data_IF_414614007835
#
_entry.id   IF_414614007835
#
_cell.length_a   1.000
_cell.length_b   1.000
_cell.length_c   1.000
_cell.angle_alpha   90.00
_cell.angle_beta   90.00
_cell.angle_gamma   90.00
#
_symmetry.space_group_name_H-M   'P 1'
#
loop_
_entity.id
_entity.type
_entity.pdbx_description
1 polymer ?
#
# COMPACT_ATOMS: atom_id res chain seq x y z
N UNK A 1 -51.24 19.39 16.87
CA UNK A 1 -49.99 19.50 17.21
C UNK A 1 -49.15 18.36 17.08
N UNK A 2 -48.62 17.93 16.04
CA UNK A 2 -47.93 16.53 15.82
C UNK A 2 -46.41 16.68 16.43
N UNK A 3 -45.97 16.09 17.03
CA UNK A 3 -44.45 16.23 17.17
C UNK A 3 -43.73 15.60 16.41
N UNK A 4 -42.91 15.88 15.62
CA UNK A 4 -41.99 15.18 14.80
C UNK A 4 -41.09 14.65 15.88
N UNK A 5 -40.99 13.20 16.26
CA UNK A 5 -39.45 12.74 16.83
C UNK A 5 -38.43 12.66 16.10
N UNK A 6 -37.65 13.45 16.22
CA UNK A 6 -36.35 13.68 15.20
C UNK A 6 -35.62 12.08 16.00
N UNK A 7 -35.77 10.81 15.36
CA UNK A 7 -34.67 9.85 15.41
C UNK A 7 -33.31 10.37 14.57
N UNK A 8 -32.80 10.71 16.36
CA UNK A 8 -31.03 10.93 15.85
C UNK A 8 -30.70 9.56 15.39
N UNK A 9 -30.01 9.49 13.87
CA UNK A 9 -29.44 8.84 12.92
C UNK A 9 -27.89 8.23 13.71
N UNK A 10 -28.28 7.89 15.06
CA UNK A 10 -26.76 7.52 15.69
C UNK A 10 -26.08 6.47 14.61
N UNK A 11 -24.63 6.53 14.36
CA UNK A 11 -24.20 6.13 13.65
C UNK A 11 -24.47 4.54 13.77
N UNK A 12 -24.66 3.46 13.57
CA UNK A 12 -24.77 2.01 13.82
C UNK A 12 -23.37 1.52 13.41
N UNK A 13 -22.59 1.69 15.05
CA UNK A 13 -21.24 0.79 15.00
C UNK A 13 -21.71 -0.39 14.91
N UNK A 14 -21.64 -0.90 13.84
CA UNK A 14 -22.10 -2.44 13.43
C UNK A 14 -20.32 -3.24 14.34
N UNK A 15 -19.57 -3.49 15.26
CA UNK A 15 -19.53 -4.15 15.80
C UNK A 15 -19.97 -5.62 15.39
N UNK A 16 -19.09 -6.17 13.77
CA UNK A 16 -19.41 -7.23 13.34
C UNK A 16 -17.97 -8.19 13.84
N UNK A 17 -18.49 -8.88 15.33
CA UNK A 17 -17.76 -9.83 15.85
C UNK A 17 -17.13 -11.00 14.93
N UNK A 18 -15.87 -10.81 14.73
CA UNK A 18 -15.17 -11.79 14.16
C UNK A 18 -16.05 -13.31 14.37
N UNK A 19 -16.17 -13.61 13.18
CA UNK A 19 -16.91 -15.36 13.35
C UNK A 19 -15.75 -16.07 14.39
N UNK A 20 -16.24 -17.08 15.70
CA UNK A 20 -15.78 -17.82 16.23
C UNK A 20 -14.77 -18.98 16.14
N UNK A 21 -14.66 -19.54 14.57
CA UNK A 21 -14.40 -20.27 13.74
C UNK A 21 -13.41 -19.73 12.86
N UNK A 22 -12.73 -18.60 12.80
CA UNK A 22 -11.53 -18.27 12.03
C UNK A 22 -10.56 -18.81 12.44
N UNK A 23 -9.71 -19.48 11.29
CA UNK A 23 -8.27 -19.48 11.86
C UNK A 23 -7.35 -18.58 11.53
N UNK A 24 -7.67 -17.70 10.60
CA UNK A 24 -6.71 -16.60 9.44
C UNK A 24 -7.39 -15.70 9.76
N UNK A 25 -6.59 -14.66 9.89
CA UNK A 25 -7.56 -13.13 9.69
C UNK A 25 -6.12 -12.10 9.34
N UNK A 26 -6.81 -11.63 7.80
CA UNK A 26 -5.81 -10.79 7.03
C UNK A 26 -6.02 -9.50 7.68
N UNK A 27 -5.09 -8.70 8.40
CA UNK A 27 -5.07 -7.51 8.49
C UNK A 27 -4.30 -6.39 7.48
N UNK A 28 -5.58 -5.70 6.65
CA UNK A 28 -4.77 -4.84 5.85
C UNK A 28 -4.80 -3.43 6.06
N UNK A 29 -3.76 -3.02 6.28
CA UNK A 29 -3.75 -1.28 5.48
C UNK A 29 -4.70 -1.06 4.20
N UNK A 30 -5.02 0.06 4.02
CA UNK A 30 -6.01 0.75 2.89
C UNK A 30 -5.46 1.03 2.17
N UNK A 31 -5.06 2.24 2.65
CA UNK A 31 -3.77 3.32 1.93
C UNK A 31 -3.07 2.69 0.86
N UNK A 32 -2.84 3.16 -0.05
CA UNK A 32 -1.43 2.29 -0.94
C UNK A 32 -1.33 0.62 -0.68
N UNK A 33 -2.24 -0.03 -0.60
CA UNK A 33 -2.30 -1.20 -0.49
C UNK A 33 -3.90 -1.60 -1.08
N UNK A 34 -4.83 -0.95 -0.61
CA UNK A 34 -6.12 -1.93 -1.06
C UNK A 34 -6.21 -0.57 -2.09
N UNK A 35 -6.02 0.21 -2.15
CA UNK A 35 -6.29 1.32 -3.03
C UNK A 35 -5.38 2.46 -3.03
N UNK A 36 -5.03 3.22 -4.56
CA UNK A 36 -3.93 4.10 -4.60
C UNK A 36 -4.73 5.14 -4.35
N UNK A 37 -3.69 5.52 -3.12
CA UNK A 37 -3.85 6.80 -2.69
C UNK A 37 -2.74 8.14 -2.69
N UNK A 38 -1.85 7.30 -2.49
CA UNK A 38 -0.39 8.32 -2.74
C UNK A 38 -0.26 9.26 -1.32
N UNK A 39 -0.58 8.67 -0.45
CA UNK A 39 -0.15 9.51 1.09
C UNK A 39 0.82 10.20 1.26
N UNK A 40 2.16 9.79 0.34
CA UNK A 40 3.35 10.71 0.37
C UNK A 40 3.36 11.59 -0.27
N UNK A 41 2.45 11.68 -1.31
CA UNK A 41 2.02 13.44 -2.16
C UNK A 41 0.49 13.87 -1.51
N UNK A 42 0.61 14.95 -0.49
CA UNK A 42 -0.49 15.46 0.17
C UNK A 42 -1.57 16.04 -0.71
N UNK A 43 -0.86 16.69 -1.83
CA UNK A 43 -2.43 17.21 -2.70
C UNK A 43 -3.06 15.65 -3.67
N UNK A 44 -1.99 14.47 -4.06
CA UNK A 44 -3.20 13.70 -4.11
C UNK A 44 -4.03 12.75 -3.12
N UNK A 45 -3.44 12.76 -2.11
CA UNK A 45 -3.74 12.29 -1.27
C UNK A 45 -5.75 12.81 -0.90
N UNK A 46 -5.49 14.31 -0.69
CA UNK A 46 -6.61 15.01 -0.67
C UNK A 46 -7.35 14.65 -2.32
N UNK A 47 -7.08 14.65 -3.22
CA UNK A 47 -8.06 14.08 -4.32
C UNK A 47 -8.26 13.12 -4.10
N UNK A 48 -8.02 12.08 -3.55
CA UNK A 48 -8.09 10.42 -3.72
C UNK A 48 -9.04 10.44 -2.66
N UNK A 49 -8.96 11.35 -1.83
CA UNK A 49 -10.20 10.63 -0.54
C UNK A 49 -11.16 11.45 -1.10
N UNK A 50 -11.38 12.76 -1.19
CA UNK A 50 -12.42 13.46 -1.70
C UNK A 50 -13.23 13.68 -3.42
N UNK A 51 -12.50 13.25 -4.11
CA UNK A 51 -13.12 13.55 -5.41
C UNK A 51 -11.97 12.25 -6.43
N UNK A 52 -11.35 11.78 -6.43
CA UNK A 52 -11.06 10.69 -7.73
C UNK A 52 -11.93 9.23 -7.15
N UNK A 53 -12.00 8.48 -7.62
CA UNK A 53 -13.24 7.10 -7.55
C UNK A 53 -11.77 6.01 -6.81
N UNK A 54 -12.49 5.24 -6.09
CA UNK A 54 -11.61 4.24 -5.36
C UNK A 54 -11.14 3.60 -6.32
N UNK A 55 -9.33 3.93 -6.93
CA UNK A 55 -9.06 2.83 -7.52
C UNK A 55 -8.27 1.81 -6.65
N UNK A 56 -8.60 0.36 -7.02
CA UNK A 56 -7.58 -0.74 -6.58
C UNK A 56 -6.26 -0.73 -6.81
N UNK A 57 -5.11 -1.01 -5.96
CA UNK A 57 -4.17 -1.29 -6.12
C UNK A 57 -4.02 -2.81 -7.06
N UNK A 58 -3.15 -2.44 -8.29
CA UNK A 58 -3.13 -3.51 -9.51
C UNK A 58 -2.82 -5.15 -8.75
N UNK A 59 -3.97 -6.06 -9.21
CA UNK A 59 -3.55 -7.41 -8.80
C UNK A 59 -3.81 -7.73 -7.41
N UNK A 60 -4.76 -6.65 -6.20
CA UNK A 60 -5.11 -6.85 -5.51
C UNK A 60 -6.12 -7.03 -4.81
N UNK A 61 -7.37 -7.34 -5.74
CA UNK A 61 -8.69 -7.70 -5.53
C UNK A 61 -8.52 -8.77 -6.03
N UNK A 62 -7.41 -9.67 -7.02
CA UNK A 62 -7.66 -10.97 -7.06
C UNK A 62 -6.84 -12.10 -6.64
N UNK A 63 -5.36 -11.02 -5.71
CA UNK A 63 -5.46 -11.56 -4.30
C UNK A 63 -6.04 -11.70 -3.22
N UNK A 64 -6.67 -11.18 -2.54
CA UNK A 64 -7.90 -11.20 -1.71
C UNK A 64 -8.80 -11.70 -1.97
N UNK A 65 -9.07 -11.85 -3.30
CA UNK A 65 -10.42 -13.45 -3.58
C UNK A 65 -9.54 -14.44 -3.96
N UNK A 66 -8.20 -14.97 -3.88
CA UNK A 66 -7.45 -15.85 -3.62
C UNK A 66 -7.59 -16.16 -2.10
N UNK A 67 -7.23 -15.17 -1.32
CA UNK A 67 -7.53 -15.73 -0.01
C UNK A 67 -8.99 -15.97 0.81
N UNK A 68 -9.70 -15.60 0.12
CA UNK A 68 -10.96 -15.97 0.65
C UNK A 68 -11.46 -17.15 0.03
N UNK A 69 -10.80 -17.84 -0.89
CA UNK A 69 -11.12 -19.35 -1.28
C UNK A 69 -10.64 -20.14 -0.11
N UNK A 70 -9.96 -19.71 1.23
CA UNK A 70 -9.54 -20.67 1.67
C UNK A 70 -10.63 -20.46 3.21
N UNK A 71 -10.89 -21.52 3.50
CA UNK A 71 -12.01 -21.70 4.69
C UNK A 71 -11.68 -21.19 5.57
N UNK A 72 -12.27 -20.11 6.87
CA UNK A 72 -11.65 -19.71 8.05
C UNK A 72 -11.09 -18.49 7.91
N UNK A 73 -10.63 -17.49 6.74
CA UNK A 73 -9.65 -16.73 6.58
C UNK A 73 -10.87 -15.22 6.19
N UNK A 74 -10.81 -14.84 7.08
CA UNK A 74 -11.50 -13.64 7.84
C UNK A 74 -10.21 -12.30 7.29
N UNK A 75 -10.91 -10.77 6.96
CA UNK A 75 -10.43 -9.52 6.80
C UNK A 75 -10.49 -8.52 7.66
N UNK A 76 -10.07 -7.84 8.09
CA UNK A 76 -9.93 -6.59 8.80
C UNK A 76 -9.21 -5.36 7.76
N UNK A 77 -9.79 -4.65 8.03
CA UNK A 77 -9.52 -3.67 6.80
C UNK A 77 -8.87 -2.34 7.74
N UNK A 78 -7.80 -1.70 7.76
CA UNK A 78 -7.30 -0.50 8.66
C UNK A 78 -7.20 0.71 7.99
N UNK A 79 -7.14 1.45 8.52
CA UNK A 79 -6.69 3.15 7.95
C UNK A 79 -6.72 3.94 9.14
N UNK A 80 -5.39 5.11 9.29
CA UNK A 80 -5.48 6.29 9.79
C UNK A 80 -6.25 7.30 9.16
N UNK A 81 -7.29 6.95 8.04
CA UNK A 81 -8.26 7.97 7.14
C UNK A 81 -9.65 8.09 8.82
N UNK A 82 -9.47 9.73 8.51
CA UNK A 82 -11.34 9.51 9.53
C UNK A 82 -12.30 8.33 9.29
N UNK A 83 -13.10 8.33 10.32
CA UNK A 83 -14.47 8.05 10.08
C UNK A 83 -15.64 8.91 8.91
N UNK A 84 -15.23 10.18 8.90
CA UNK A 84 -15.87 10.92 8.12
C UNK A 84 -15.83 10.38 6.70
N UNK A 85 -14.45 9.75 6.07
CA UNK A 85 -13.94 10.01 4.94
C UNK A 85 -14.76 8.22 4.23
N UNK A 86 -15.07 7.54 5.43
CA UNK A 86 -15.05 6.03 5.06
C UNK A 86 -16.94 5.98 3.42
N UNK A 87 -17.20 7.04 3.73
CA UNK A 87 -18.01 7.11 2.02
C UNK A 87 -16.95 6.77 1.02
N UNK A 88 -15.67 7.42 0.76
CA UNK A 88 -14.53 7.64 -0.06
C UNK A 88 -14.07 5.73 -0.11
N UNK A 89 -14.19 4.83 0.93
CA UNK A 89 -13.81 3.55 0.53
C UNK A 89 -14.97 2.67 0.50
N UNK A 90 -16.22 3.03 1.14
CA UNK A 90 -16.77 1.48 1.46
C UNK A 90 -17.34 0.71 -0.04
N UNK A 91 -17.65 2.15 -0.86
CA UNK A 91 -18.24 1.26 -2.56
C UNK A 91 -17.25 0.38 -2.91
N UNK A 92 -16.07 1.12 -2.86
CA UNK A 92 -14.76 0.43 -3.62
C UNK A 92 -14.23 -0.97 -2.60
N UNK A 93 -14.56 -0.97 -1.92
CA UNK A 93 -13.96 -1.98 -0.99
C UNK A 93 -15.15 -3.36 -1.00
N UNK A 94 -16.41 -2.95 -0.82
CA UNK A 94 -17.40 -3.93 -1.15
C UNK A 94 -17.86 -4.06 -2.76
N UNK A 95 -17.20 -3.31 -3.50
CA UNK A 95 -17.31 -4.08 -5.08
C UNK A 95 -16.33 -4.77 -5.37
N UNK A 96 -14.65 -4.51 -5.28
CA UNK A 96 -13.47 -4.96 -5.17
C UNK A 96 -12.96 -5.92 -4.48
N UNK A 97 -13.30 -6.27 -3.38
CA UNK A 97 -12.41 -6.91 -2.24
C UNK A 97 -13.44 -7.92 -1.01
N UNK A 98 -13.41 -8.96 -0.18
CA UNK A 98 -14.04 -9.83 -0.08
C UNK A 98 -14.81 -9.05 1.16
N UNK A 99 -16.00 -9.73 1.89
CA UNK A 99 -15.94 -9.10 3.02
C UNK A 99 -15.21 -8.97 3.92
N UNK A 100 -15.30 -7.74 4.76
CA UNK A 100 -14.78 -7.89 6.03
C UNK A 100 -14.87 -6.22 6.53
N UNK A 101 -14.53 -6.38 8.00
CA UNK A 101 -14.39 -4.73 8.90
C UNK A 101 -13.46 -3.74 8.44
N UNK A 102 -14.15 -2.85 8.09
CA UNK A 102 -13.13 -1.68 7.81
C UNK A 102 -13.33 -0.91 9.61
N UNK A 103 -11.84 -0.84 9.78
CA UNK A 103 -11.55 0.61 10.66
C UNK A 103 -10.80 1.33 10.64
N UNK A 104 -11.76 2.81 11.03
CA UNK A 104 -11.20 3.87 10.39
C UNK A 104 -10.79 4.73 11.98
N UNK A 105 -10.23 5.79 12.18
CA UNK A 105 -10.00 6.82 12.97
C UNK A 105 -11.03 7.21 13.29
N UNK A 106 -11.33 7.90 14.64
CA UNK A 106 -12.30 8.39 15.50
C UNK A 106 -11.35 9.65 15.37
N UNK A 107 -12.19 10.59 15.59
CA UNK A 107 -11.73 12.02 16.26
C UNK A 107 -12.26 12.13 18.08
N UNK A 108 -11.31 11.51 18.60
CA UNK A 108 -11.76 11.79 19.99
C UNK A 108 -10.61 12.26 20.84
N UNK A 109 -10.71 13.03 20.86
CA UNK A 109 -9.55 14.17 22.21
C UNK A 109 -9.70 13.20 22.97
N UNK A 110 -10.31 12.87 23.83
CA UNK A 110 -10.04 11.56 25.06
C UNK A 110 -8.72 10.76 25.43
N UNK A 111 -8.82 10.27 23.54
CA UNK A 111 -7.83 8.62 23.20
C UNK A 111 -7.11 9.41 21.77
N UNK A 112 -6.01 10.09 22.73
CA UNK A 112 -4.63 10.63 21.72
C UNK A 112 -4.08 9.67 21.13
N UNK A 113 -4.56 7.93 21.69
CA UNK A 113 -3.63 7.14 20.40
C UNK A 113 -4.96 6.81 19.29
N UNK A 114 -5.66 6.65 19.43
CA UNK A 114 -7.16 6.52 18.76
C UNK A 114 -6.94 7.98 17.45
N UNK A 115 -6.78 9.01 18.01
CA UNK A 115 -6.51 9.98 17.62
C UNK A 115 -5.23 10.28 16.37
N UNK A 116 -3.94 9.58 17.26
CA UNK A 116 -3.02 9.41 15.88
C UNK A 116 -2.28 8.17 15.98
N UNK A 117 -2.72 7.17 16.49
CA UNK A 117 -2.05 6.24 15.34
C UNK A 117 -3.17 5.29 15.71
N UNK A 118 -4.56 5.18 14.82
CA UNK A 118 -5.89 4.53 14.85
C UNK A 118 -5.41 3.09 13.96
N UNK A 119 -4.63 3.10 13.33
CA UNK A 119 -4.32 1.83 12.61
C UNK A 119 -3.57 0.90 13.85
N UNK A 120 -2.60 1.72 14.82
CA UNK A 120 -2.07 0.71 15.59
C UNK A 120 -3.12 -0.18 16.16
N UNK A 121 -3.60 1.25 17.30
CA UNK A 121 -4.78 0.52 18.50
C UNK A 121 -5.73 -0.82 17.48
N UNK A 122 -6.58 -0.89 16.50
CA UNK A 122 -7.30 -1.32 15.67
C UNK A 122 -6.44 -2.36 15.77
N UNK A 123 -5.23 -2.41 14.88
CA UNK A 123 -4.78 -4.18 14.82
C UNK A 123 -4.24 -4.36 16.09
N UNK A 124 -3.93 -3.50 17.12
CA UNK A 124 -3.33 -4.14 18.54
C UNK A 124 -4.90 -4.92 19.24
N UNK A 125 -6.03 -4.31 19.12
CA UNK A 125 -7.85 -4.78 19.60
C UNK A 125 -8.11 -6.10 18.98
N UNK A 126 -7.77 -6.18 17.62
CA UNK A 126 -7.96 -7.67 16.64
C UNK A 126 -7.48 -8.57 17.03
N UNK A 127 -5.79 -8.02 17.59
CA UNK A 127 -4.94 -9.54 17.95
C UNK A 127 -4.91 -9.99 19.47
N UNK A 128 -5.83 -8.81 20.34
CA UNK A 128 -5.88 -8.77 21.94
C UNK A 128 -7.28 -9.42 21.77
N UNK A 129 -8.26 -9.63 21.27
CA UNK A 129 -9.63 -9.91 20.94
C UNK A 129 -9.34 -11.36 20.87
N UNK A 130 -8.37 -12.00 20.27
CA UNK A 130 -8.41 -13.35 20.03
C UNK A 130 -7.08 -13.58 19.75
N UNK A 131 -6.20 -13.90 20.77
CA UNK A 131 -4.41 -14.41 20.83
C UNK A 131 -3.90 -15.59 20.28
N UNK A 132 -5.08 -16.17 19.97
CA UNK A 132 -4.73 -17.56 19.62
C UNK A 132 -4.93 -18.00 17.92
N UNK A 133 -5.43 -16.67 18.03
CA UNK A 133 -5.84 -16.64 15.88
C UNK A 133 -4.53 -15.98 15.30
N UNK A 134 -4.29 -17.18 14.00
CA UNK A 134 -3.36 -15.98 13.14
C UNK A 134 -3.56 -15.40 12.19
N UNK A 135 -2.57 -14.31 12.28
CA UNK A 135 -2.56 -12.91 11.99
C UNK A 135 -1.66 -12.49 10.73
N UNK A 136 -1.79 -12.35 9.70
CA UNK A 136 -1.24 -12.01 8.35
C UNK A 136 -1.24 -9.81 8.50
N UNK A 137 -0.16 -9.30 8.74
CA UNK A 137 -0.67 -7.74 8.41
C UNK A 137 0.23 -7.70 7.24
N UNK A 138 -0.68 -6.86 6.61
CA UNK A 138 -0.16 -6.32 4.79
C UNK A 138 -0.32 -5.17 5.01
N UNK A 139 0.31 -4.85 4.81
CA UNK A 139 1.12 -2.86 4.11
C UNK A 139 1.67 -2.64 3.52
N UNK A 140 2.61 -1.34 3.45
CA UNK A 140 3.24 -0.99 2.17
C UNK A 140 4.51 -0.44 3.08
N UNK A 141 5.14 0.03 2.10
CA UNK A 141 6.66 1.13 2.07
C UNK A 141 6.44 2.56 1.68
N UNK A 142 5.53 3.14 1.36
CA UNK A 142 4.81 4.45 0.78
C UNK A 142 3.83 5.24 2.24
N UNK A 143 3.52 4.24 3.13
CA UNK A 143 2.88 4.56 4.29
C UNK A 143 3.80 5.08 6.06
N UNK A 144 4.17 6.65 6.01
CA UNK A 144 5.10 6.80 6.65
C UNK A 144 4.31 5.64 8.82
N UNK A 145 5.77 5.40 8.67
CA UNK A 145 5.80 5.04 10.18
C UNK A 145 4.93 3.26 9.99
N UNK A 146 3.74 2.73 9.13
CA UNK A 146 3.73 2.00 9.50
C UNK A 146 4.46 0.42 9.56
N UNK A 147 5.26 0.26 9.12
CA UNK A 147 6.71 -0.70 9.25
C UNK A 147 7.35 -0.66 10.77
N UNK A 148 7.12 0.45 11.26
CA UNK A 148 7.59 0.49 12.97
C UNK A 148 6.42 0.12 13.66
N UNK A 149 5.34 0.08 13.40
CA UNK A 149 3.67 -0.31 14.23
C UNK A 149 3.40 -1.62 13.88
N UNK A 150 3.99 -2.77 12.77
CA UNK A 150 3.77 -3.73 12.49
C UNK A 150 4.75 -4.08 12.94
N UNK A 151 6.00 -3.58 12.96
CA UNK A 151 7.21 -4.87 13.38
C UNK A 151 7.14 -4.53 14.77
N UNK A 152 6.89 -3.81 15.65
CA UNK A 152 6.32 -3.73 17.05
C UNK A 152 5.13 -5.02 17.30
N UNK A 153 4.16 -4.79 17.06
CA UNK A 153 3.03 -5.81 16.99
C UNK A 153 3.35 -6.95 17.00
N UNK A 154 4.54 -7.28 16.03
CA UNK A 154 4.51 -8.76 15.58
C UNK A 154 5.81 -9.17 17.12
N UNK A 155 6.75 -8.19 17.33
CA UNK A 155 7.76 -8.53 18.25
C UNK A 155 6.41 -9.03 19.42
N UNK A 156 5.96 -8.46 19.78
CA UNK A 156 5.01 -8.37 21.06
C UNK A 156 3.92 -9.13 21.00
N UNK A 157 3.28 -9.98 19.72
CA UNK A 157 2.55 -11.13 19.40
C UNK A 157 2.92 -12.26 18.72
N UNK A 158 4.63 -12.78 19.44
CA UNK A 158 5.22 -13.90 18.53
C UNK A 158 4.39 -15.21 18.02
N UNK A 159 2.89 -15.60 18.69
CA UNK A 159 2.45 -16.66 18.81
C UNK A 159 0.94 -16.10 17.47
N UNK A 160 0.65 -15.09 17.70
CA UNK A 160 -0.15 -14.58 16.74
C UNK A 160 -0.72 -14.06 15.27
N UNK A 161 0.59 -13.16 15.34
CA UNK A 161 1.32 -12.49 13.94
C UNK A 161 2.35 -13.25 13.91
N UNK A 162 2.22 -14.47 11.91
CA UNK A 162 2.11 -15.46 11.29
C UNK A 162 3.59 -14.39 10.57
N UNK A 163 2.85 -13.48 9.78
CA UNK A 163 3.74 -12.56 8.82
C UNK A 163 3.21 -11.60 8.68
N UNK A 164 4.30 -10.37 8.06
CA UNK A 164 4.72 -9.06 7.84
C UNK A 164 4.43 -9.27 6.39
N UNK A 165 3.47 -8.84 5.36
CA UNK A 165 3.58 -8.59 3.80
C UNK A 165 3.74 -7.23 3.59
N UNK A 166 4.84 -6.89 2.91
CA UNK A 166 5.00 -5.63 2.20
C UNK A 166 4.99 -5.29 1.25
N UNK A 167 3.98 -4.92 0.53
CA UNK A 167 4.14 -3.84 -1.33
C UNK A 167 5.24 -2.51 -1.44
N UNK A 168 5.79 -3.24 -1.88
CA UNK A 168 6.87 -1.79 -2.66
C UNK A 168 6.21 -0.84 -3.91
N UNK A 169 5.64 0.20 -3.19
CA UNK A 169 4.77 0.89 -3.94
C UNK A 169 5.86 1.71 -4.72
N UNK A 170 6.96 1.38 -5.08
CA UNK A 170 8.05 2.51 -5.21
C UNK A 170 8.13 1.77 -6.70
N UNK A 171 8.13 0.14 -6.83
CA UNK A 171 8.17 -0.60 -7.88
C UNK A 171 7.42 -0.25 -9.14
N UNK A 172 5.95 0.20 -8.90
CA UNK A 172 4.73 0.40 -9.33
C UNK A 172 4.47 2.25 -9.53
N UNK A 173 5.21 2.97 -8.40
CA UNK A 173 4.91 4.65 -8.37
C UNK A 173 6.53 4.98 -8.10
N UNK A 174 7.38 5.53 -9.70
CA UNK A 174 8.73 5.78 -9.03
C UNK A 174 8.62 7.36 -8.61
N UNK A 175 7.49 7.82 -8.52
CA UNK A 175 7.65 9.42 -8.11
C UNK A 175 7.42 9.47 -6.52
N UNK A 176 7.54 8.07 -5.92
CA UNK A 176 7.39 8.00 -4.61
C UNK A 176 8.75 8.35 -3.99
N UNK A 177 8.93 9.29 -2.80
CA UNK A 177 9.97 10.04 -2.70
C UNK A 177 10.61 9.54 -1.19
N UNK A 178 9.63 8.95 -0.34
CA UNK A 178 9.90 8.38 0.93
C UNK A 178 10.75 6.82 1.08
N UNK A 179 11.78 7.43 1.96
CA UNK A 179 12.69 6.19 2.27
C UNK A 179 11.74 5.33 3.71
N UNK A 180 11.52 4.51 3.25
CA UNK A 180 10.82 3.51 4.57
C UNK A 180 12.07 3.12 5.43
N UNK A 181 11.22 3.14 6.76
CA UNK A 181 12.28 2.73 8.18
C UNK A 181 12.58 1.61 8.08
N UNK A 182 13.56 0.83 7.19
CA UNK A 182 13.49 -1.28 7.65
C UNK A 182 14.07 -1.44 8.36
N UNK A 183 14.97 -0.34 9.52
CA UNK A 183 15.76 -0.63 10.67
C UNK A 183 14.64 -2.10 11.44
N UNK A 184 13.45 -1.59 11.75
CA UNK A 184 12.81 -2.25 12.82
C UNK A 184 12.44 -3.69 12.03
N UNK A 185 12.92 -4.21 11.03
CA UNK A 185 12.74 -5.42 10.34
C UNK A 185 13.95 -6.70 10.80
N UNK A 186 14.95 -5.51 10.77
CA UNK A 186 16.25 -6.36 11.30
C UNK A 186 16.19 -6.89 12.90
N UNK A 187 14.95 -6.75 13.68
CA UNK A 187 15.20 -7.54 14.76
C UNK A 187 14.76 -9.04 14.95
N UNK A 188 16.30 -9.58 15.65
CA UNK A 188 15.90 -11.06 15.64
C UNK A 188 14.64 -11.73 15.35
N UNK A 189 14.20 -11.33 16.46
CA UNK A 189 12.62 -11.48 16.84
C UNK A 189 11.35 -11.69 15.01
N UNK A 190 11.93 -10.83 14.53
CA UNK A 190 11.19 -11.06 13.00
C UNK A 190 11.77 -11.64 11.88
N UNK A 191 13.11 -12.50 12.38
CA UNK A 191 13.79 -13.29 11.38
C UNK A 191 12.98 -14.44 10.67
N UNK A 192 12.49 -14.59 9.33
CA UNK A 192 11.56 -15.47 8.80
C UNK A 192 9.94 -14.72 9.04
N UNK A 193 9.94 -13.75 9.72
CA UNK A 193 8.20 -13.03 9.81
C UNK A 193 7.87 -11.99 8.91
N UNK A 194 8.79 -11.89 7.86
CA UNK A 194 8.29 -10.76 7.03
C UNK A 194 8.52 -11.33 5.21
N UNK A 195 7.55 -10.11 4.56
CA UNK A 195 8.20 -10.66 3.16
C UNK A 195 7.91 -8.92 2.58
N UNK A 196 7.95 -8.98 0.89
CA UNK A 196 7.98 -7.85 0.06
C UNK A 196 7.38 -8.12 -0.97
N UNK A 197 6.54 -7.50 -1.81
CA UNK A 197 6.25 -7.89 -3.34
C UNK A 197 6.48 -6.60 -4.08
N UNK A 198 7.00 -6.46 -5.01
CA UNK A 198 6.50 -5.26 -6.24
C UNK A 198 5.39 -5.70 -6.62
N UNK A 199 4.85 -6.58 -6.99
CA UNK A 199 3.63 -6.48 -7.73
C UNK A 199 2.55 -7.57 -7.10
N UNK A 200 1.77 -7.32 -6.44
CA UNK A 200 0.40 -8.24 -5.73
C UNK A 200 0.15 -9.49 -6.71
N UNK A 201 0.69 -10.07 -8.01
CA UNK A 201 0.67 -11.37 -8.72
C UNK A 201 1.82 -12.12 -7.75
N UNK A 202 2.89 -11.76 -7.92
CA UNK A 202 4.12 -12.35 -7.09
C UNK A 202 3.44 -13.14 -5.83
N UNK A 203 2.57 -12.32 -4.87
CA UNK A 203 2.13 -13.55 -3.72
C UNK A 203 0.72 -14.14 -4.28
N UNK A 204 0.28 -13.60 -5.24
CA UNK A 204 -0.90 -14.19 -6.04
C UNK A 204 -1.11 -15.79 -6.16
N UNK A 205 0.02 -15.83 -6.61
CA UNK A 205 0.75 -17.36 -6.93
C UNK A 205 0.75 -18.52 -6.00
N UNK A 206 1.13 -17.73 -4.95
CA UNK A 206 1.85 -18.70 -3.63
C UNK A 206 0.49 -18.87 -2.17
N UNK A 207 -0.27 -17.79 -2.62
CA UNK A 207 -1.53 -17.56 -1.32
C UNK A 207 -1.99 -18.00 -0.51
N UNK A 208 -2.66 -19.06 -1.82
CA UNK A 208 -3.85 -20.44 -1.56
C UNK A 208 -2.90 -21.55 -0.58
N UNK A 209 -1.54 -21.93 -0.98
CA UNK A 209 -0.55 -23.20 -0.90
C UNK A 209 -0.31 -22.02 0.44
N UNK A 210 0.45 -21.07 0.78
CA UNK A 210 0.96 -20.78 2.29
C UNK A 210 -0.19 -20.57 3.17
N UNK A 211 -1.65 -20.01 2.93
CA UNK A 211 -2.70 -19.82 3.87
C UNK A 211 -3.00 -21.49 4.05
N UNK A 212 -2.72 -22.24 3.33
CA UNK A 212 -3.58 -24.11 3.62
C UNK A 212 -2.63 -24.49 4.70
N UNK A 213 -1.21 -23.89 4.38
CA UNK A 213 0.09 -24.51 4.93
C UNK A 213 0.04 -24.44 6.57
N UNK A 214 -0.34 -22.87 6.83
CA UNK A 214 0.12 -21.90 7.91
C UNK A 214 -1.83 -22.20 8.71
N UNK A 215 -2.52 -22.71 8.15
CA UNK A 215 -3.60 -23.06 8.82
C UNK A 215 -3.56 -24.68 9.61
N UNK A 216 -2.95 -25.80 8.84
CA UNK A 216 -2.19 -26.92 8.73
C UNK A 216 -1.45 -27.09 9.90
N UNK A 217 -0.90 -26.22 10.18
CA UNK A 217 0.66 -26.47 11.03
C UNK A 217 0.35 -26.06 12.87
N UNK A 218 0.80 -26.81 13.65
CA UNK A 218 0.89 -27.08 15.04
C UNK A 218 1.83 -26.24 14.79
N UNK A 219 3.07 -25.55 14.66
CA UNK A 219 4.24 -24.58 14.61
C UNK A 219 3.87 -23.17 14.68
N UNK A 220 3.84 -22.92 16.41
CA UNK A 220 3.28 -21.30 17.24
C UNK A 220 3.95 -20.63 16.38
N UNK A 221 5.14 -20.66 15.37
CA UNK A 221 5.94 -19.18 14.34
C UNK A 221 5.84 -20.29 13.33
N UNK A 222 5.06 -19.69 12.68
CA UNK A 222 5.35 -20.38 11.10
C UNK A 222 6.25 -19.86 10.24
N UNK A 223 5.46 -18.25 10.40
CA UNK A 223 6.42 -17.27 9.73
C UNK A 223 5.71 -16.80 8.29
N UNK A 224 6.40 -16.82 7.29
CA UNK A 224 6.08 -16.45 5.77
C UNK A 224 6.83 -17.52 5.39
N UNK A 225 7.16 -18.68 6.13
CA UNK A 225 7.39 -19.70 4.99
C UNK A 225 8.32 -20.01 3.65
N UNK A 226 8.03 -20.11 2.56
CA UNK A 226 8.78 -20.11 1.62
C UNK A 226 8.44 -18.63 0.71
N UNK A 227 7.83 -17.44 1.29
CA UNK A 227 7.32 -16.45 0.80
C UNK A 227 8.68 -15.70 1.24
N UNK A 228 9.50 -15.98 2.21
CA UNK A 228 11.13 -15.67 2.68
C UNK A 228 11.73 -14.90 1.69
N UNK A 229 11.99 -15.94 0.66
CA UNK A 229 13.13 -15.70 -0.35
C UNK A 229 12.94 -14.13 -1.48
N UNK A 230 12.23 -13.70 -1.32
CA UNK A 230 11.62 -12.21 -1.91
C UNK A 230 12.70 -11.39 -1.46
N UNK A 231 12.34 -11.57 0.38
CA UNK A 231 13.41 -10.28 0.83
C UNK A 231 14.90 -10.28 0.04
N UNK A 232 15.47 -10.92 -0.11
CA UNK A 232 16.43 -10.46 -0.91
C UNK A 232 16.86 -9.70 -1.96
N UNK A 233 15.52 -10.11 -2.91
CA UNK A 233 16.14 -8.66 -4.29
C UNK A 233 15.51 -7.20 -3.16
N UNK A 234 14.81 -6.79 -2.36
CA UNK A 234 14.28 -5.92 -1.80
C UNK A 234 15.57 -5.40 -0.65
N UNK A 235 16.34 -6.39 -0.18
CA UNK A 235 18.04 -5.72 0.66
C UNK A 235 18.79 -5.67 -0.27
N UNK A 236 18.90 -6.25 -1.71
CA UNK A 236 20.10 -6.02 -2.70
C UNK A 236 19.89 -4.44 -3.27
N UNK A 237 18.47 -3.74 -3.30
CA UNK A 237 17.93 -2.97 -3.41
C UNK A 237 18.05 -1.82 -2.57
N UNK A 238 18.46 -1.74 -1.04
CA UNK A 238 18.64 -0.82 -0.10
C UNK A 238 20.39 -1.31 0.02
N UNK A 239 21.13 -1.93 -0.74
CA UNK A 239 22.34 -1.56 -1.06
C UNK A 239 22.74 -2.80 0.52
N UNK A 240 22.17 -3.62 1.05
CA UNK A 240 21.89 -4.10 2.72
C UNK A 240 21.90 -3.11 3.21
N UNK A 241 21.80 -1.78 3.65
CA UNK A 241 21.62 -0.99 4.23
C UNK A 241 20.69 -0.80 5.17
N UNK A 242 20.25 -1.61 6.21
CA UNK A 242 18.56 -1.25 6.67
C UNK A 242 18.80 0.42 7.35
N UNK A 243 17.92 1.31 7.04
CA UNK A 243 17.43 2.55 7.38
C UNK A 243 17.15 3.02 8.74
N UNK A 244 17.44 3.39 9.62
CA UNK A 244 17.24 3.67 10.99
C UNK A 244 16.02 4.82 10.68
N UNK A 245 15.21 5.26 11.59
CA UNK A 245 14.09 6.47 11.62
C UNK A 245 14.87 7.38 11.01
N UNK A 246 16.23 7.64 11.97
CA UNK A 246 16.55 9.32 11.85
C UNK A 246 17.29 9.45 10.29
N UNK A 247 17.78 7.90 10.08
CA UNK A 247 18.04 8.19 8.62
C UNK A 247 17.15 7.97 7.25
N UNK A 248 15.83 7.43 7.83
CA UNK A 248 15.00 7.77 6.86
C UNK A 248 14.16 8.78 6.93
N UNK A 249 14.17 9.52 8.04
CA UNK A 249 12.87 10.51 8.02
C UNK A 249 14.38 12.00 7.42
N UNK A 250 15.65 12.20 7.82
CA UNK A 250 16.26 12.69 7.18
C UNK A 250 16.23 12.55 5.50
N UNK A 251 16.73 11.70 4.60
CA UNK A 251 16.35 11.23 3.30
C UNK A 251 15.03 11.70 2.87
N UNK A 252 13.83 11.59 3.79
CA UNK A 252 12.69 11.80 3.68
C UNK A 252 12.44 13.28 2.91
N UNK A 253 13.18 13.72 4.29
CA UNK A 253 12.69 15.51 4.57
C UNK A 253 13.97 15.71 2.84
N UNK A 254 14.90 15.21 2.65
CA UNK A 254 15.83 16.31 2.01
C UNK A 254 15.25 15.98 0.65
N UNK A 255 14.71 14.56 0.07
CA UNK A 255 14.52 14.30 -1.14
C UNK A 255 12.66 15.38 -1.42
N UNK A 256 11.85 15.40 -0.40
CA UNK A 256 10.91 16.07 0.18
C UNK A 256 10.99 17.96 -0.12
N UNK A 257 11.55 18.19 0.22
CA UNK A 257 12.47 19.64 -0.11
C UNK A 257 12.98 19.54 -1.13
N UNK A 258 13.75 19.03 -1.95
CA UNK A 258 14.40 18.22 -3.20
C UNK A 258 13.36 18.90 -4.62
N UNK A 259 11.99 17.80 -3.94
CA UNK A 259 11.13 17.41 -4.99
C UNK A 259 10.13 19.10 -4.57
N UNK A 260 10.27 19.67 -3.79
CA UNK A 260 8.89 21.27 -3.60
C UNK A 260 9.50 21.88 -4.32
N UNK A 261 10.99 22.01 -4.31
CA UNK A 261 12.34 22.84 -4.76
C UNK A 261 11.97 23.06 -6.34
N UNK A 262 12.26 21.30 -6.97
CA UNK A 262 12.22 21.54 -8.30
C UNK A 262 10.45 21.98 -8.68
N UNK A 263 9.25 21.78 -8.17
CA UNK A 263 8.24 22.79 -8.19
C UNK A 263 7.89 24.03 -7.86
N UNK A 264 8.37 24.54 -7.42
CA UNK A 264 8.59 26.63 -6.62
C UNK A 264 8.98 26.81 -8.18
N UNK A 265 10.02 26.36 -8.50
CA UNK A 265 10.73 26.66 -10.00
C UNK A 265 9.78 26.85 -11.17
N UNK A 266 9.02 26.07 -11.33
CA UNK A 266 8.00 26.40 -12.69
C UNK A 266 6.80 26.54 -11.91
N UNK A 267 6.27 27.05 -10.98
CA UNK A 267 5.22 27.13 -10.82
C UNK A 267 4.16 27.63 -11.67
N UNK A 268 4.66 28.80 -12.66
CA UNK A 268 3.65 29.23 -13.84
C UNK A 268 3.44 28.18 -14.63
N UNK A 269 4.04 27.29 -14.64
CA UNK A 269 4.05 26.37 -15.40
C UNK A 269 3.21 24.74 -15.64
N UNK A 270 2.62 25.14 -14.17
CA UNK A 270 2.04 23.80 -13.42
C UNK A 270 0.79 23.02 -14.12
N UNK A 271 0.37 22.07 -14.03
CA UNK A 271 1.01 20.79 -13.77
C UNK A 271 1.90 20.76 -14.80
N UNK A 272 3.36 19.82 -14.24
CA UNK A 272 4.45 19.95 -15.18
C UNK A 272 5.80 18.39 -14.75
N UNK A 273 5.51 17.84 -16.36
CA UNK A 273 6.27 16.74 -15.84
C UNK A 273 7.64 17.02 -15.35
N UNK A 274 7.93 17.94 -14.96
CA UNK A 274 9.50 18.58 -14.01
C UNK A 274 9.60 19.08 -12.32
N UNK A 275 7.93 18.26 -11.89
CA UNK A 275 7.73 18.23 -11.06
C UNK A 275 7.49 17.59 -10.40
N UNK A 276 7.80 16.70 -9.81
CA UNK A 276 7.93 15.40 -8.93
C UNK A 276 6.49 15.18 -8.82
N UNK A 277 5.74 16.30 -7.83
CA UNK A 277 4.72 16.16 -7.30
C UNK A 277 3.07 16.23 -8.38
N UNK A 278 4.13 16.99 -9.30
CA UNK A 278 2.38 16.80 -10.77
C UNK A 278 2.57 15.44 -11.51
N UNK A 279 3.85 15.21 -11.30
CA UNK A 279 4.05 13.53 -12.35
C UNK A 279 3.01 12.63 -11.88
N UNK A 280 1.97 12.34 -12.76
CA UNK A 280 0.94 11.33 -12.57
C UNK A 280 0.84 10.19 -13.71
N UNK A 281 0.77 9.18 -13.75
CA UNK A 281 0.78 8.23 -14.89
C UNK A 281 -1.06 9.15 -15.36
N UNK A 282 -0.72 9.34 -17.15
CA UNK A 282 -1.68 9.31 -17.76
C UNK A 282 -1.75 10.75 -17.61
N UNK A 283 -1.10 11.39 -17.31
CA UNK A 283 -1.39 12.83 -17.26
C UNK A 283 -0.74 13.63 -18.51
N UNK A 284 -1.84 14.43 -19.23
CA UNK A 284 -1.33 15.16 -19.77
C UNK A 284 -1.20 16.24 -19.57
N UNK A 285 0.04 16.89 -19.74
CA UNK A 285 1.09 18.34 -19.40
C UNK A 285 0.88 19.37 -20.20
N UNK A 286 0.18 20.74 -20.57
CA UNK A 286 -0.34 21.22 -21.57
C UNK A 286 0.95 22.20 -21.96
N UNK A 287 1.77 22.38 -20.64
CA UNK A 287 2.62 22.99 -21.27
C UNK A 287 3.48 22.76 -21.94
N UNK A 288 4.13 21.37 -22.07
CA UNK A 288 5.14 20.51 -22.38
C UNK A 288 4.38 19.87 -23.88
N UNK A 289 3.14 19.47 -24.22
CA UNK A 289 2.19 18.97 -25.15
C UNK A 289 3.20 17.64 -24.77
N UNK A 290 3.07 16.84 -24.39
CA UNK A 290 3.40 15.54 -23.88
C UNK A 290 2.61 14.87 -22.62
N UNK A 291 2.67 13.62 -23.37
CA UNK A 291 1.69 12.56 -22.73
C UNK A 291 2.46 11.97 -21.53
N UNK A 292 2.80 12.01 -20.56
CA UNK A 292 3.80 11.02 -19.85
C UNK A 292 2.37 9.83 -19.70
N UNK A 293 3.01 8.47 -20.62
CA UNK A 293 2.38 6.85 -19.99
C UNK A 293 2.89 6.58 -19.27
N UNK A 294 2.80 5.39 -18.06
CA UNK A 294 3.10 4.84 -17.40
C UNK A 294 4.42 4.80 -17.46
N UNK A 295 5.07 3.97 -18.74
CA UNK A 295 6.31 3.29 -18.89
C UNK A 295 7.23 4.38 -18.87
N UNK A 296 6.74 5.69 -19.02
CA UNK A 296 8.22 6.70 -19.28
C UNK A 296 8.77 7.30 -17.42
N UNK A 297 7.83 6.93 -16.77
CA UNK A 297 7.74 7.51 -15.47
C UNK A 297 8.64 6.27 -14.51
N UNK A 298 8.87 4.77 -15.11
CA UNK A 298 9.63 3.55 -14.83
C UNK A 298 11.33 3.67 -15.18
N UNK A 299 11.03 4.75 -15.86
CA UNK A 299 12.73 4.75 -16.98
C UNK A 299 13.54 6.20 -16.37
N UNK A 300 13.69 6.53 -15.13
CA UNK A 300 14.54 7.75 -14.77
C UNK A 300 15.85 7.20 -14.93
N UNK A 301 15.64 5.69 -14.59
CA UNK A 301 17.20 4.94 -14.73
C UNK A 301 17.59 3.40 -16.19
N UNK A 302 16.97 3.96 -17.24
CA UNK A 302 16.50 2.71 -17.93
C UNK A 302 16.32 3.50 -19.68
N UNK A 303 16.47 4.44 -19.42
CA UNK A 303 16.30 5.07 -20.82
C UNK A 303 17.26 5.69 -21.99
N UNK A 304 18.50 4.98 -21.66
CA UNK A 304 18.74 4.58 -23.23
C UNK A 304 19.09 3.37 -23.03
N UNK A 305 18.76 2.74 -23.88
CA UNK A 305 19.13 1.08 -24.48
C UNK A 305 18.30 0.11 -24.02
N UNK A 306 16.76 0.24 -23.90
CA UNK A 306 15.40 -1.09 -23.20
C UNK A 306 15.74 -2.38 -24.61
N UNK A 307 16.03 -3.36 -24.10
CA UNK A 307 15.52 -4.64 -24.77
C UNK A 307 14.49 -5.62 -24.73
N UNK A 308 14.16 -5.87 -25.46
CA UNK A 308 12.50 -6.21 -25.64
C UNK A 308 12.87 -7.99 -26.24
N UNK A 309 13.00 -9.21 -25.76
CA UNK A 309 12.88 -9.99 -26.88
C UNK A 309 14.69 -10.29 -27.07
N UNK A 310 15.58 -9.98 -26.38
CA UNK A 310 16.66 -9.85 -27.71
C UNK A 310 16.57 -8.19 -28.44
N UNK A 311 15.78 -7.79 -28.55
CA UNK A 311 16.08 -6.82 -29.99
C UNK A 311 16.02 -5.46 -28.61
N UNK A 312 17.05 -4.45 -29.22
CA UNK A 312 17.11 -2.68 -28.40
C UNK A 312 16.37 -2.23 -29.01
N UNK A 313 15.48 -1.16 -28.39
CA UNK A 313 14.92 -0.46 -28.64
C UNK A 313 15.44 1.37 -28.48
N UNK A 314 15.32 2.34 -28.96
CA UNK A 314 15.73 3.36 -28.67
C UNK A 314 15.27 4.82 -28.21
N UNK A 315 13.64 4.27 -28.47
CA UNK A 315 12.69 5.18 -27.95
C UNK A 315 11.19 4.56 -27.92
N UNK A 316 9.82 5.32 -27.60
CA UNK A 316 8.78 4.85 -27.91
C UNK A 316 8.00 5.98 -28.67
N UNK A 317 6.77 5.86 -29.33
CA UNK A 317 6.46 6.24 -30.29
C UNK A 317 4.55 6.12 -30.01
N UNK A 318 3.98 7.30 -30.07
CA UNK A 318 2.45 7.43 -29.33
C UNK A 318 1.83 7.64 -30.67
N UNK A 319 1.17 6.73 -31.38
CA UNK A 319 -0.58 7.46 -32.72
C UNK A 319 -1.46 6.41 -32.55
N UNK A 320 -3.00 6.94 -32.89
CA UNK A 320 -4.21 6.42 -33.03
C UNK A 320 -4.47 5.74 -31.18
N UNK A 321 -3.88 6.71 -30.09
CA UNK A 321 -4.23 5.50 -29.15
C UNK A 321 -3.78 4.58 -28.60
N UNK A 322 -2.30 3.90 -28.97
CA UNK A 322 -1.54 3.18 -28.75
C UNK A 322 0.12 3.54 -28.45
N UNK A 323 0.92 2.88 -27.77
CA UNK A 323 2.18 2.79 -27.70
C UNK A 323 2.90 1.60 -28.20
N UNK A 324 4.14 2.10 -29.14
CA UNK A 324 4.82 1.29 -29.58
C UNK A 324 6.41 1.36 -28.87
N UNK A 325 7.56 0.38 -29.24
CA UNK A 325 8.70 0.87 -29.06
C UNK A 325 9.55 0.95 -30.65
N UNK A 326 10.40 1.41 -31.35
CA UNK A 326 10.73 1.73 -32.36
C UNK A 326 12.57 1.77 -31.95
N UNK A 327 12.99 1.87 -33.24
CA UNK A 327 14.41 2.06 -33.52
C UNK A 327 14.30 3.42 -34.38
N UNK A 328 15.14 4.46 -33.82
CA UNK A 328 14.73 5.69 -35.05
C UNK A 328 13.98 6.79 -34.75
N UNK A 329 13.32 7.26 -35.38
CA UNK A 329 12.37 8.51 -35.39
C UNK A 329 10.73 8.03 -35.99
N UNK A 330 10.00 8.42 -34.74
CA UNK A 330 8.75 8.36 -34.90
C UNK A 330 8.26 9.05 -35.95
N UNK A 331 7.55 8.14 -36.98
CA UNK A 331 6.90 9.00 -38.03
C UNK A 331 6.00 9.81 -38.20
N UNK A 332 5.89 11.53 -38.41
CA UNK A 332 5.16 12.07 -38.02
C UNK A 332 4.31 11.84 -39.68
N UNK A 333 2.88 11.84 -39.17
CA UNK A 333 1.88 11.80 -40.36
C UNK A 333 0.91 12.68 -39.56
#
# INVERSE_FOLDING_TARGET
MSGFALLLMLPLYAFAAFLPNASVTIVSDLDDVLRITEIWNPLRAIRGFFTDDFQPVNGMPELYRNFSQVKGTEFAYVTDGFVSWSSSYTYGLQEHYPPGNAYFRLFDLSNLKMLFNARQVHAESLIDEDPNRKFILVGDFATPGLINVYAKLAIKNPRSIQCLVFLDVRATNPANWLVPTTKPLTDRALSNRWTVFETAEEFKNDSITYLNQLKATTNESFGCGHLITRQKSFLDLIENTHYSSARATFMTLTKGLSAMMQCLMILPFRPSPLCRIDRREGTWYPYYKKFESEMELRTWKKLPNTVVNGTKYERMCYEGGKFWLVNGTCEQN
#
